data_IF_506098162321
#
_entry.id   IF_506098162321
#
_cell.length_a   1.000
_cell.length_b   1.000
_cell.length_c   1.000
_cell.angle_alpha   90.00
_cell.angle_beta   90.00
_cell.angle_gamma   90.00
#
_symmetry.space_group_name_H-M   'P 1'
#
loop_
_entity.id
_entity.type
_entity.pdbx_description
1 polymer ?
#
# COMPACT_ATOMS: atom_id res chain seq x y z
N UNK A 1 39.47 9.74 -46.67
CA UNK A 1 39.33 8.21 -46.76
C UNK A 1 39.42 7.89 -45.51
N UNK A 2 39.87 8.10 -44.48
CA UNK A 2 39.90 7.57 -43.25
C UNK A 2 38.72 8.15 -41.51
N UNK A 3 38.57 8.90 -42.36
CA UNK A 3 37.04 9.74 -41.34
C UNK A 3 35.89 9.26 -41.86
N UNK A 4 35.21 9.10 -42.82
CA UNK A 4 34.29 8.51 -43.41
C UNK A 4 34.43 7.09 -42.81
N UNK A 5 35.16 6.47 -42.34
CA UNK A 5 35.17 4.60 -42.32
C UNK A 5 34.66 4.54 -40.55
N UNK A 6 35.53 5.73 -40.18
CA UNK A 6 35.37 5.51 -38.36
C UNK A 6 33.76 6.35 -38.12
N UNK A 7 33.03 6.91 -38.85
CA UNK A 7 31.77 7.33 -38.39
C UNK A 7 30.74 6.10 -39.01
N UNK A 8 30.84 5.37 -39.85
CA UNK A 8 30.31 3.95 -40.27
C UNK A 8 30.55 3.16 -39.33
N UNK A 9 31.71 3.01 -38.67
CA UNK A 9 31.93 2.02 -37.24
C UNK A 9 31.20 2.63 -36.07
N UNK A 10 30.86 3.52 -35.81
CA UNK A 10 30.27 4.27 -34.47
C UNK A 10 29.34 4.13 -34.86
N UNK A 11 28.17 4.04 -36.17
CA UNK A 11 27.19 4.18 -36.56
C UNK A 11 26.31 2.60 -36.70
N UNK A 12 27.14 1.90 -36.91
CA UNK A 12 27.05 0.40 -37.04
C UNK A 12 27.06 -0.55 -35.32
N UNK A 13 27.91 -0.17 -34.48
CA UNK A 13 28.11 -0.30 -33.09
C UNK A 13 27.12 0.52 -32.54
N UNK A 14 26.32 1.82 -32.50
CA UNK A 14 25.03 2.30 -32.19
C UNK A 14 23.65 1.33 -32.48
N UNK A 15 23.80 0.84 -33.48
CA UNK A 15 22.89 0.10 -34.59
C UNK A 15 22.81 -1.42 -33.51
N UNK A 16 23.91 -1.27 -33.37
CA UNK A 16 24.06 -3.47 -32.86
C UNK A 16 23.59 -3.11 -31.74
N UNK A 17 24.18 -2.15 -30.67
CA UNK A 17 24.11 -2.24 -29.25
C UNK A 17 22.00 -1.35 -28.97
N UNK A 18 21.97 -0.92 -29.92
CA UNK A 18 20.26 -1.26 -29.72
C UNK A 18 19.50 -2.55 -30.57
N UNK A 19 20.07 -3.23 -31.08
CA UNK A 19 19.82 -4.80 -31.37
C UNK A 19 19.74 -5.32 -30.25
N UNK A 20 20.06 -5.84 -29.39
CA UNK A 20 20.43 -6.54 -27.92
C UNK A 20 19.52 -5.60 -27.13
N UNK A 21 19.18 -4.80 -26.56
CA UNK A 21 18.42 -3.90 -26.19
C UNK A 21 17.10 -4.42 -26.58
N UNK A 22 16.74 -5.24 -26.81
CA UNK A 22 15.25 -6.00 -26.64
C UNK A 22 14.52 -4.89 -25.81
N UNK A 23 13.58 -4.36 -26.28
CA UNK A 23 12.69 -3.43 -25.33
C UNK A 23 12.11 -4.44 -24.31
N UNK A 24 12.08 -3.94 -23.03
CA UNK A 24 11.62 -4.71 -22.29
C UNK A 24 10.15 -5.17 -22.67
N UNK A 25 9.87 -6.15 -22.73
CA UNK A 25 8.24 -6.54 -22.55
C UNK A 25 7.45 -5.93 -21.67
N UNK A 26 7.18 -4.67 -22.25
CA UNK A 26 5.85 -3.89 -21.61
C UNK A 26 4.51 -4.87 -21.17
N UNK A 27 5.25 -4.80 -19.49
CA UNK A 27 4.30 -5.61 -18.51
C UNK A 27 2.45 -5.11 -18.80
N UNK A 28 2.33 -6.27 -18.92
CA UNK A 28 0.82 -6.50 -19.20
C UNK A 28 -0.02 -6.61 -17.75
N UNK A 29 0.14 -6.80 -17.23
CA UNK A 29 0.27 -6.93 -15.63
C UNK A 29 -0.01 -6.17 -14.56
N UNK A 30 -0.37 -4.93 -14.03
CA UNK A 30 -0.13 -3.96 -13.14
C UNK A 30 -0.88 -3.95 -11.77
N UNK A 31 -0.02 -4.26 -10.79
CA UNK A 31 -0.74 -3.36 -9.25
C UNK A 31 -0.30 -2.20 -9.15
N UNK A 32 -1.52 -1.35 -9.09
CA UNK A 32 -1.61 -0.13 -9.01
C UNK A 32 -2.03 0.75 -7.93
N UNK A 33 -1.31 1.15 -7.16
CA UNK A 33 -1.47 1.84 -5.77
C UNK A 33 -2.42 3.68 -6.40
N UNK A 34 -3.59 3.22 -5.95
CA UNK A 34 -4.28 4.52 -6.34
C UNK A 34 -4.14 5.45 -5.20
N UNK A 35 -3.50 5.78 -3.98
CA UNK A 35 -3.22 6.74 -3.09
C UNK A 35 -4.17 6.31 -1.95
N UNK A 36 -3.70 7.23 -0.95
CA UNK A 36 -4.79 7.35 0.48
C UNK A 36 -6.03 8.35 0.35
N UNK A 37 -7.18 8.37 1.04
CA UNK A 37 -7.68 10.00 1.21
C UNK A 37 -8.13 9.80 0.03
N UNK A 38 -8.47 11.27 -0.70
CA UNK A 38 -9.43 11.97 -1.81
C UNK A 38 -9.14 11.29 -3.11
N UNK A 39 -9.69 11.41 -4.44
CA UNK A 39 -9.55 10.80 -5.62
C UNK A 39 -8.18 11.66 -6.00
N UNK A 40 -8.00 12.74 -5.57
CA UNK A 40 -7.20 13.99 -5.91
C UNK A 40 -5.19 13.68 -5.59
N UNK A 41 -5.28 12.65 -4.46
CA UNK A 41 -3.76 12.08 -4.33
C UNK A 41 -3.68 10.94 -4.97
N UNK A 42 -4.49 10.73 -5.83
CA UNK A 42 -3.78 9.87 -6.92
C UNK A 42 -2.76 10.10 -7.91
N UNK A 43 -1.73 9.33 -8.43
CA UNK A 43 -0.76 9.86 -9.30
C UNK A 43 -0.51 9.79 -10.24
N UNK A 44 -0.30 10.50 -11.43
CA UNK A 44 -0.26 10.35 -12.96
C UNK A 44 -0.40 9.60 -13.53
N UNK A 45 0.86 8.78 -12.88
CA UNK A 45 1.19 7.44 -13.71
C UNK A 45 0.06 6.45 -13.33
N UNK A 46 -0.67 6.78 -12.23
CA UNK A 46 -1.48 5.64 -11.94
C UNK A 46 -2.88 5.69 -12.80
N UNK A 47 -3.22 7.31 -12.92
CA UNK A 47 -3.94 7.21 -13.90
C UNK A 47 -3.86 7.01 -15.72
N UNK A 48 -2.62 7.24 -15.70
CA UNK A 48 -1.89 6.56 -17.06
C UNK A 48 -2.02 5.07 -17.37
N UNK A 49 -1.93 4.58 -16.15
CA UNK A 49 -1.91 2.95 -16.29
C UNK A 49 -3.03 2.55 -16.25
N UNK A 50 -4.26 2.83 -15.53
CA UNK A 50 -5.34 2.83 -15.85
C UNK A 50 -6.23 2.57 -17.23
N UNK A 51 -5.77 4.12 -17.48
CA UNK A 51 -6.67 4.43 -18.87
C UNK A 51 -5.81 3.76 -19.94
N UNK A 52 -4.71 3.41 -20.05
CA UNK A 52 -4.24 1.94 -21.36
C UNK A 52 -4.39 0.76 -20.86
N UNK A 53 -5.09 0.34 -19.63
CA UNK A 53 -5.92 -1.15 -19.23
C UNK A 53 -7.19 -1.16 -19.72
N UNK A 54 -7.60 -2.60 -20.23
CA UNK A 54 -8.54 -2.86 -20.72
C UNK A 54 -9.30 -3.48 -19.55
N UNK A 55 -8.82 -4.25 -18.61
CA UNK A 55 -9.41 -5.09 -17.44
C UNK A 55 -9.14 -4.41 -16.37
N UNK A 56 -9.90 -4.19 -15.34
CA UNK A 56 -9.87 -3.74 -13.78
C UNK A 56 -10.11 -4.67 -12.84
N UNK A 57 -9.19 -4.72 -12.09
CA UNK A 57 -9.08 -5.66 -11.05
C UNK A 57 -9.54 -5.18 -9.68
N UNK A 58 -10.23 -4.62 -8.88
CA UNK A 58 -10.68 -3.74 -7.84
C UNK A 58 -12.10 -4.51 -6.91
N UNK A 59 -12.17 -3.87 -6.06
CA UNK A 59 -13.30 -3.76 -5.09
C UNK A 59 -14.57 -3.13 -5.53
N UNK A 60 -16.03 -3.27 -4.80
CA UNK A 60 -16.77 -2.43 -5.73
C UNK A 60 -17.02 -0.74 -4.90
N UNK A 61 -16.25 -0.86 -3.66
CA UNK A 61 -15.59 0.36 -3.20
C UNK A 61 -15.29 1.72 -4.36
N UNK A 62 -13.86 0.73 -4.62
CA UNK A 62 -13.19 1.60 -5.23
C UNK A 62 -13.82 1.72 -6.79
N UNK A 63 -14.71 0.58 -7.04
CA UNK A 63 -15.12 0.82 -8.78
C UNK A 63 -15.74 2.32 -8.52
N UNK A 64 -16.92 2.07 -7.27
CA UNK A 64 -17.83 3.25 -7.20
C UNK A 64 -16.88 4.86 -6.71
N UNK A 65 -15.46 5.16 -6.01
CA UNK A 65 -14.87 6.00 -5.79
C UNK A 65 -13.96 6.52 -7.23
N UNK A 66 -13.67 5.29 -7.76
CA UNK A 66 -12.73 6.01 -9.18
C UNK A 66 -13.54 6.14 -10.77
N UNK A 67 -15.05 5.86 -10.62
CA UNK A 67 -15.81 5.54 -11.50
C UNK A 67 -15.79 6.45 -12.87
N UNK A 68 -15.26 7.42 -12.79
CA UNK A 68 -14.85 8.55 -13.96
C UNK A 68 -13.83 8.01 -14.85
N UNK A 69 -12.62 7.12 -14.03
CA UNK A 69 -11.65 6.87 -14.74
C UNK A 69 -11.53 5.46 -14.75
N UNK A 70 -12.89 4.49 -14.68
CA UNK A 70 -12.93 3.08 -15.17
C UNK A 70 -14.23 3.13 -16.24
N UNK A 71 -14.39 4.04 -16.94
CA UNK A 71 -15.57 4.13 -17.67
C UNK A 71 -15.00 3.18 -18.97
N UNK A 72 -15.95 2.24 -19.74
CA UNK A 72 -15.90 1.63 -20.73
C UNK A 72 -14.64 0.79 -20.72
N UNK A 73 -14.27 0.14 -19.23
CA UNK A 73 -13.61 -0.99 -18.74
C UNK A 73 -14.23 -2.27 -18.58
N UNK A 74 -13.47 -3.35 -18.72
CA UNK A 74 -14.42 -4.61 -18.09
C UNK A 74 -13.71 -4.78 -16.65
N UNK A 75 -14.49 -4.78 -15.71
CA UNK A 75 -14.78 -4.96 -14.01
C UNK A 75 -14.14 -6.28 -13.64
N UNK A 76 -13.25 -6.98 -13.11
CA UNK A 76 -13.30 -7.90 -12.41
C UNK A 76 -13.55 -7.50 -10.97
N UNK A 77 -14.46 -8.63 -10.12
CA UNK A 77 -14.55 -7.77 -8.87
C UNK A 77 -13.31 -8.68 -7.96
N UNK A 78 -13.02 -8.46 -7.03
CA UNK A 78 -11.93 -9.04 -6.12
C UNK A 78 -12.23 -8.70 -4.71
N UNK A 79 -13.26 -8.65 -4.25
CA UNK A 79 -13.91 -8.43 -3.05
C UNK A 79 -13.95 -10.16 -2.60
N UNK A 80 -14.10 -11.02 -2.53
CA UNK A 80 -14.05 -12.52 -2.05
C UNK A 80 -12.92 -12.88 -2.80
N UNK A 81 -11.79 -12.32 -3.26
CA UNK A 81 -10.07 -12.79 -3.51
C UNK A 81 -9.35 -13.66 -2.22
N UNK A 82 -10.10 -13.07 -1.30
CA UNK A 82 -9.43 -13.85 0.44
C UNK A 82 -7.83 -13.34 0.30
N UNK A 83 -7.24 -12.98 0.26
CA UNK A 83 -6.00 -13.31 0.78
C UNK A 83 -5.06 -13.80 1.98
N UNK A 84 -6.15 -13.97 2.73
CA UNK A 84 -5.35 -14.67 3.77
C UNK A 84 -6.00 -15.73 3.97
N UNK A 85 -6.34 -16.31 3.06
CA UNK A 85 -6.46 -18.29 2.60
C UNK A 85 -5.45 -18.46 1.44
N UNK A 86 -5.21 -17.73 0.96
CA UNK A 86 -4.12 -17.90 -0.04
C UNK A 86 -3.01 -19.10 0.36
N UNK A 87 -3.49 -20.28 -0.59
CA UNK A 87 -2.21 -21.00 -0.31
C UNK A 87 -2.26 -21.62 0.84
N UNK A 88 -3.38 -21.57 1.69
CA UNK A 88 -4.17 -21.88 3.03
C UNK A 88 -5.10 -23.33 2.41
N UNK A 89 -4.48 -24.70 3.36
CA UNK A 89 -5.35 -25.92 3.12
C UNK A 89 -6.62 -25.85 4.10
N UNK A 90 -7.46 -25.79 2.98
CA UNK A 90 -8.71 -25.39 4.03
C UNK A 90 -9.14 -26.56 5.07
N UNK A 91 -8.77 -27.82 4.66
CA UNK A 91 -9.52 -29.24 5.15
C UNK A 91 -8.89 -28.94 6.41
N UNK A 92 -7.42 -28.68 6.83
CA UNK A 92 -7.06 -28.63 8.21
C UNK A 92 -7.27 -28.05 9.21
N UNK A 93 -8.61 -26.91 8.77
CA UNK A 93 -9.10 -25.85 9.63
C UNK A 93 -10.44 -26.70 10.38
N UNK A 94 -10.50 -27.38 11.74
CA UNK A 94 -11.33 -27.52 12.59
C UNK A 94 -12.58 -26.86 12.50
N UNK A 95 -13.12 -25.67 12.74
CA UNK A 95 -14.39 -24.71 12.60
C UNK A 95 -14.89 -24.97 11.07
N UNK A 96 -16.48 -25.58 11.08
CA UNK A 96 -16.70 -25.59 9.86
C UNK A 96 -17.14 -24.19 9.15
N UNK A 97 -17.28 -23.24 9.63
CA UNK A 97 -17.86 -21.93 9.17
C UNK A 97 -16.78 -21.35 8.53
N UNK A 98 -15.59 -21.63 9.21
CA UNK A 98 -14.46 -21.14 8.73
C UNK A 98 -13.26 -21.74 7.52
N UNK A 99 -14.22 -23.50 7.84
CA UNK A 99 -13.82 -23.88 6.62
C UNK A 99 -14.55 -23.66 5.27
N UNK A 100 -15.58 -23.55 5.06
CA UNK A 100 -16.71 -23.35 4.59
C UNK A 100 -15.83 -21.77 3.53
N UNK A 101 -16.03 -20.64 4.17
CA UNK A 101 -15.29 -19.07 4.14
C UNK A 101 -13.92 -19.58 3.38
N UNK A 102 -13.16 -20.72 3.39
CA UNK A 102 -12.04 -20.58 3.28
C UNK A 102 -12.11 -21.33 1.55
N UNK A 103 -13.13 -22.49 1.70
CA UNK A 103 -13.04 -22.88 0.17
C UNK A 103 -13.67 -22.27 -0.27
N UNK A 104 -14.60 -21.04 -0.11
CA UNK A 104 -15.36 -20.13 -1.15
C UNK A 104 -14.46 -19.00 -1.75
N UNK A 105 -13.53 -18.89 -0.79
CA UNK A 105 -12.42 -17.88 -0.90
C UNK A 105 -11.48 -18.25 -2.38
N UNK A 106 -10.89 -19.60 -2.02
CA UNK A 106 -10.63 -20.23 -2.83
C UNK A 106 -10.81 -20.34 -3.90
N UNK A 107 -11.94 -21.04 -4.27
CA UNK A 107 -12.99 -21.14 -5.43
C UNK A 107 -13.19 -19.24 -6.29
N UNK A 108 -13.84 -18.42 -5.56
CA UNK A 108 -13.45 -17.12 -5.78
C UNK A 108 -12.08 -16.54 -6.40
N UNK A 109 -10.83 -16.49 -5.46
CA UNK A 109 -10.08 -17.09 -6.06
C UNK A 109 -9.36 -17.54 -7.88
N UNK A 110 -9.81 -18.57 -7.60
CA UNK A 110 -9.45 -19.36 -9.00
C UNK A 110 -10.16 -18.78 -10.17
N UNK A 111 -11.32 -18.42 -10.15
CA UNK A 111 -12.08 -18.18 -11.37
C UNK A 111 -11.55 -16.51 -11.49
N UNK A 112 -11.01 -15.41 -10.23
CA UNK A 112 -10.15 -14.73 -10.62
C UNK A 112 -8.85 -15.03 -11.54
N UNK A 113 -8.52 -15.53 -10.96
CA UNK A 113 -6.99 -16.03 -12.03
C UNK A 113 -7.10 -16.54 -12.93
N UNK A 114 -8.17 -17.07 -13.29
CA UNK A 114 -8.44 -17.51 -14.69
C UNK A 114 -8.53 -16.85 -15.67
N UNK A 115 -9.95 -15.79 -15.15
CA UNK A 115 -10.28 -14.45 -16.36
C UNK A 115 -8.84 -13.73 -16.06
N UNK A 116 -7.87 -13.79 -15.17
CA UNK A 116 -7.11 -12.24 -15.39
C UNK A 116 -5.85 -13.16 -16.60
N UNK A 117 -5.66 -14.54 -16.13
CA UNK A 117 -4.88 -15.07 -17.25
C UNK A 117 -5.46 -14.93 -18.80
N UNK A 118 -6.70 -15.57 -18.64
CA UNK A 118 -7.58 -15.31 -20.71
C UNK A 118 -6.80 -13.71 -20.76
N UNK A 119 -7.39 -12.80 -19.92
CA UNK A 119 -7.34 -11.51 -20.68
C UNK A 119 -5.55 -11.12 -20.85
N UNK A 120 -5.01 -11.43 -20.41
CA UNK A 120 -3.44 -11.81 -20.11
C UNK A 120 -3.44 -12.27 -21.74
N UNK A 121 -3.25 -13.52 -22.27
CA UNK A 121 -3.46 -14.27 -23.39
C UNK A 121 -3.59 -13.59 -24.40
N UNK A 122 -5.26 -12.84 -23.98
CA UNK A 122 -5.31 -11.83 -25.61
C UNK A 122 -4.75 -10.78 -25.61
N UNK A 123 -3.93 -10.46 -24.74
CA UNK A 123 -2.89 -9.38 -25.33
C UNK A 123 -3.17 -8.17 -23.94
N UNK A 124 -4.41 -8.15 -23.75
CA UNK A 124 -5.18 -7.36 -22.62
C UNK A 124 -4.05 -6.95 -21.73
N UNK A 125 -4.25 -5.34 -21.44
CA UNK A 125 -3.68 -4.85 -20.29
C UNK A 125 -4.58 -5.28 -18.91
N UNK A 126 -3.58 -5.54 -17.77
CA UNK A 126 -4.77 -5.63 -16.79
C UNK A 126 -4.17 -4.81 -15.90
N UNK A 127 -5.04 -3.85 -14.89
CA UNK A 127 -4.06 -3.54 -13.72
C UNK A 127 -5.15 -3.76 -12.58
N UNK A 128 -4.78 -4.33 -11.36
CA UNK A 128 -5.14 -4.67 -9.98
C UNK A 128 -5.00 -3.14 -9.06
N UNK A 129 -6.29 -3.10 -8.81
CA UNK A 129 -6.52 -1.93 -8.39
C UNK A 129 -6.30 -1.83 -6.37
N UNK A 130 -5.46 -0.91 -5.78
CA UNK A 130 -5.49 -1.14 -4.39
C UNK A 130 -5.32 0.49 -3.92
N UNK A 131 -5.92 0.96 -2.71
CA UNK A 131 -5.96 1.76 -1.60
C UNK A 131 -4.59 2.27 -0.87
N UNK A 132 -4.10 3.24 -1.26
CA UNK A 132 -3.09 3.73 -0.43
C UNK A 132 -1.65 3.46 -1.07
N UNK A 133 -0.40 2.89 -0.74
CA UNK A 133 1.10 2.27 -1.37
C UNK A 133 0.36 0.68 -0.94
N UNK A 134 0.69 -0.09 -2.23
CA UNK A 134 0.73 -1.08 -1.79
C UNK A 134 1.90 -2.10 -1.59
N UNK A 135 2.89 -1.60 -0.95
CA UNK A 135 4.44 -1.75 -0.87
C UNK A 135 4.46 -1.85 0.71
N UNK A 136 3.35 -0.42 0.90
CA UNK A 136 3.46 -0.49 2.80
C UNK A 136 1.99 -0.99 3.21
N UNK A 137 2.37 -2.26 3.74
CA UNK A 137 1.53 -3.44 4.77
C UNK A 137 0.25 -3.65 3.17
N UNK A 138 0.95 -3.58 2.17
CA UNK A 138 -0.09 -4.68 0.65
C UNK A 138 -0.51 -5.54 0.99
N UNK A 139 0.09 -6.41 2.07
CA UNK A 139 -0.70 -7.98 1.97
C UNK A 139 -1.39 -8.37 1.47
N UNK A 140 -2.78 -7.76 1.39
CA UNK A 140 -4.08 -8.03 0.59
C UNK A 140 -3.57 -8.60 -0.91
N UNK A 141 -1.98 -7.70 -1.70
CA UNK A 141 -2.19 -7.91 -2.56
C UNK A 141 -0.80 -8.36 -3.13
N UNK A 142 0.11 -9.26 -2.32
CA UNK A 142 1.14 -9.41 -2.75
C UNK A 142 1.05 -11.12 -3.73
N UNK A 143 -0.12 -12.25 -2.94
CA UNK A 143 -0.41 -13.02 -3.69
C UNK A 143 -0.65 -12.48 -4.94
N UNK A 144 -0.93 -11.91 -5.81
CA UNK A 144 -0.83 -11.30 -7.27
C UNK A 144 0.48 -11.78 -7.50
N UNK A 145 1.50 -10.70 -7.20
CA UNK A 145 2.85 -11.17 -7.46
C UNK A 145 3.39 -12.32 -7.48
N UNK A 146 2.82 -13.14 -6.56
CA UNK A 146 3.56 -14.42 -6.38
C UNK A 146 3.00 -15.44 -7.28
N UNK A 147 1.31 -15.02 -8.07
CA UNK A 147 1.11 -16.21 -8.80
C UNK A 147 0.83 -15.97 -10.09
N UNK A 148 1.63 -14.33 -10.42
CA UNK A 148 1.32 -14.15 -11.53
C UNK A 148 2.87 -13.72 -11.99
N UNK A 149 3.91 -14.21 -10.95
CA UNK A 149 5.20 -14.02 -11.72
C UNK A 149 5.75 -14.18 -12.69
N UNK A 150 5.18 -15.32 -13.29
CA UNK A 150 5.48 -15.81 -14.94
C UNK A 150 4.88 -14.62 -15.65
N UNK A 151 4.25 -13.37 -15.28
CA UNK A 151 4.04 -12.72 -16.40
C UNK A 151 4.73 -11.22 -16.08
N UNK A 152 5.64 -11.23 -15.02
CA UNK A 152 6.57 -10.23 -14.46
C UNK A 152 5.79 -8.69 -14.22
N UNK A 153 4.82 -9.10 -13.16
CA UNK A 153 3.81 -7.78 -12.89
C UNK A 153 4.33 -6.81 -12.35
N UNK A 154 4.14 -5.67 -13.10
CA UNK A 154 4.62 -4.14 -12.21
C UNK A 154 3.88 -3.70 -11.19
N UNK A 155 4.66 -2.80 -10.38
CA UNK A 155 4.27 -1.93 -9.35
C UNK A 155 3.67 -0.52 -9.15
N UNK A 156 2.44 0.05 -9.73
CA UNK A 156 2.71 1.26 -10.00
C UNK A 156 2.67 2.08 -8.37
N UNK A 157 3.52 3.11 -7.89
CA UNK A 157 3.72 3.28 -6.61
C UNK A 157 2.80 4.53 -6.62
N UNK A 158 2.23 5.01 -5.07
CA UNK A 158 0.65 5.51 -4.60
C UNK A 158 1.25 6.02 -3.36
N UNK A 159 0.94 7.53 -3.17
CA UNK A 159 0.52 7.94 -1.94
C UNK A 159 0.28 7.15 -0.98
N UNK A 160 1.25 6.83 0.46
CA UNK A 160 1.27 5.57 1.62
C UNK A 160 0.18 7.09 2.52
N UNK A 161 -0.45 6.70 3.50
CA UNK A 161 -1.17 6.99 4.24
C UNK A 161 -0.09 7.91 6.12
N UNK A 162 1.04 6.97 5.19
CA UNK A 162 2.63 7.40 5.76
C UNK A 162 2.53 8.94 5.85
N UNK A 163 2.93 9.51 4.22
CA UNK A 163 3.09 10.39 3.67
C UNK A 163 2.03 11.59 3.81
N UNK A 164 0.68 10.79 3.73
CA UNK A 164 -0.37 12.30 4.06
C UNK A 164 -0.34 12.46 5.20
N UNK A 165 -0.10 11.77 6.49
CA UNK A 165 -0.15 11.72 7.61
C UNK A 165 0.92 13.10 8.05
N UNK A 166 2.09 12.52 7.15
CA UNK A 166 3.37 13.45 7.92
C UNK A 166 2.91 15.19 7.43
N UNK A 167 2.57 15.05 5.73
CA UNK A 167 2.10 16.34 5.26
C UNK A 167 0.55 17.29 6.41
N UNK A 168 -0.24 16.24 6.91
CA UNK A 168 -1.06 16.85 7.90
C UNK A 168 -0.97 17.09 9.42
N UNK A 169 0.33 16.65 9.45
CA UNK A 169 1.24 17.09 11.11
C UNK A 169 1.76 18.14 10.99
N UNK A 170 2.33 18.56 9.27
CA UNK A 170 3.07 19.54 9.19
C UNK A 170 4.27 19.65 10.34
N UNK A 171 5.20 18.33 10.03
CA UNK A 171 6.27 18.54 10.56
C UNK A 171 7.25 17.54 9.86
N UNK A 172 8.63 17.82 10.27
CA UNK A 172 9.20 16.71 9.53
C UNK A 172 9.91 15.88 10.78
N UNK A 173 9.32 14.42 10.61
CA UNK A 173 9.50 13.78 11.72
C UNK A 173 11.14 12.83 11.68
N UNK A 174 11.62 13.65 10.77
CA UNK A 174 13.82 13.16 11.54
C UNK A 174 14.12 14.22 12.03
N UNK A 175 13.66 15.20 12.27
CA UNK A 175 13.96 16.39 12.94
C UNK A 175 13.44 16.66 14.37
N UNK A 176 13.74 15.29 15.61
CA UNK A 176 13.38 15.13 16.75
C UNK A 176 15.00 15.79 17.64
N UNK A 177 14.55 16.56 18.89
CA UNK A 177 16.29 16.68 19.42
C UNK A 177 17.00 15.64 20.08
N UNK A 178 16.15 14.34 20.53
CA UNK A 178 17.17 13.03 20.70
C UNK A 178 17.23 12.23 19.54
N UNK A 179 16.40 12.32 18.54
CA UNK A 179 16.53 11.08 17.84
C UNK A 179 16.36 11.71 16.34
N UNK A 180 17.25 11.41 15.04
CA UNK A 180 16.84 11.79 13.86
C UNK A 180 16.81 10.55 12.82
N UNK A 181 15.88 9.62 13.39
CA UNK A 181 15.52 8.48 13.27
C UNK A 181 13.54 8.23 13.16
N UNK A 182 13.37 7.46 12.06
CA UNK A 182 11.82 7.14 12.39
C UNK A 182 11.70 5.43 11.52
N UNK A 183 10.73 4.59 12.21
CA UNK A 183 10.32 3.21 12.55
C UNK A 183 9.46 3.13 11.87
N UNK A 184 8.96 3.03 10.93
CA UNK A 184 7.46 2.34 10.53
C UNK A 184 7.26 0.69 11.09
N UNK A 185 6.58 0.82 11.73
CA UNK A 185 5.81 0.00 12.35
C UNK A 185 4.47 -0.77 12.92
N UNK A 186 4.13 -1.96 13.42
CA UNK A 186 2.95 -1.99 13.82
C UNK A 186 2.85 -2.10 14.99
N UNK A 187 1.77 -1.98 15.94
CA UNK A 187 1.45 -2.24 17.24
C UNK A 187 1.83 -3.62 17.67
N UNK A 188 2.48 -4.41 17.13
CA UNK A 188 2.85 -5.66 17.39
C UNK A 188 4.34 -6.05 17.77
N UNK A 189 4.85 -5.35 17.23
CA UNK A 189 6.47 -5.39 17.27
C UNK A 189 6.95 -4.51 17.98
N UNK A 190 6.70 -3.41 18.46
CA UNK A 190 6.70 -2.11 19.68
C UNK A 190 8.00 -2.57 19.94
N UNK A 191 7.80 -3.71 20.81
CA UNK A 191 9.11 -4.25 21.87
C UNK A 191 10.58 -4.33 20.97
N UNK A 192 10.47 -4.62 19.91
CA UNK A 192 11.82 -4.85 19.51
C UNK A 192 12.21 -3.69 19.09
N UNK A 193 12.35 -2.41 19.29
CA UNK A 193 13.00 -1.31 19.09
C UNK A 193 12.26 0.00 20.35
N UNK A 194 13.43 -0.44 21.30
CA UNK A 194 13.56 0.01 22.72
C UNK A 194 14.59 0.99 23.48
N UNK A 195 15.72 1.09 22.41
CA UNK A 195 16.95 1.92 23.47
C UNK A 195 17.31 3.17 22.57
N UNK A 196 16.56 3.86 21.34
CA UNK A 196 17.09 5.24 20.54
C UNK A 196 15.90 5.71 20.81
N UNK A 197 14.91 6.16 21.29
CA UNK A 197 13.57 6.46 21.62
C UNK A 197 13.36 7.09 20.21
N UNK A 198 13.78 6.09 18.73
CA UNK A 198 12.90 6.99 17.55
C UNK A 198 11.74 7.43 17.77
N UNK A 199 11.74 8.62 16.61
CA UNK A 199 9.93 8.56 15.94
C UNK A 199 9.38 7.53 15.85
N UNK A 200 8.20 7.01 16.59
CA UNK A 200 7.61 5.89 15.83
C UNK A 200 6.16 6.18 15.13
N UNK A 201 6.41 5.44 13.85
CA UNK A 201 4.82 5.77 13.38
C UNK A 201 4.11 4.48 12.93
N UNK A 202 3.18 4.14 13.72
CA UNK A 202 2.42 3.23 14.19
C UNK A 202 1.68 2.87 13.40
N UNK A 203 1.20 1.82 12.57
CA UNK A 203 0.17 1.45 12.12
C UNK A 203 -0.69 0.16 13.17
N UNK A 204 -1.79 0.47 13.42
CA UNK A 204 -2.20 0.29 14.36
C UNK A 204 -2.79 -1.38 14.44
N UNK A 205 -3.26 -1.89 12.69
CA UNK A 205 -3.77 -2.74 12.60
C UNK A 205 -5.17 -3.50 13.28
N UNK A 206 -5.99 -2.75 13.94
CA UNK A 206 -6.85 -3.11 14.74
C UNK A 206 -6.26 -3.42 16.38
N UNK A 207 -5.43 -3.21 16.41
CA UNK A 207 -4.98 -3.19 18.04
C UNK A 207 -5.92 -2.04 18.83
N UNK A 208 -6.14 -2.29 19.94
CA UNK A 208 -6.60 -1.18 20.87
C UNK A 208 -5.90 0.04 20.96
N UNK A 209 -6.51 1.41 21.00
CA UNK A 209 -5.78 2.34 21.43
C UNK A 209 -4.99 2.30 22.60
N UNK A 210 -6.12 2.02 23.83
CA UNK A 210 -5.46 1.65 25.07
C UNK A 210 -4.08 0.61 25.22
N UNK A 211 -4.30 -0.56 24.71
CA UNK A 211 -3.40 -1.48 24.69
C UNK A 211 -1.69 -1.15 23.86
N UNK A 212 -2.54 0.11 22.84
CA UNK A 212 -1.14 0.67 22.55
C UNK A 212 -0.21 1.41 22.97
N UNK A 213 -1.02 2.53 23.78
CA UNK A 213 -0.71 2.77 25.03
C UNK A 213 -0.07 3.13 25.98
N UNK A 214 -0.37 1.83 26.73
CA UNK A 214 0.17 0.84 27.52
C UNK A 214 1.54 0.35 27.60
N UNK A 215 1.92 -0.36 26.13
CA UNK A 215 2.50 -0.59 25.37
C UNK A 215 4.15 0.41 25.55
N UNK A 216 3.52 1.73 24.56
CA UNK A 216 4.41 2.72 25.06
C UNK A 216 4.87 3.55 25.93
N UNK A 217 4.37 3.44 27.62
CA UNK A 217 4.63 3.88 28.15
C UNK A 217 5.45 2.68 28.97
N UNK A 218 6.01 1.96 28.35
CA UNK A 218 6.98 1.14 28.61
C UNK A 218 8.34 1.28 28.41
N UNK A 219 8.29 2.16 27.13
CA UNK A 219 9.61 2.45 26.87
C UNK A 219 9.59 3.92 26.50
N UNK A 220 8.77 4.82 26.55
CA UNK A 220 8.95 6.58 26.52
C UNK A 220 8.68 6.64 27.76
N UNK A 221 9.46 7.78 27.97
CA UNK A 221 8.86 8.74 29.20
C UNK A 221 7.36 9.27 29.16
N UNK A 222 6.64 9.41 30.23
CA UNK A 222 5.27 9.76 30.89
C UNK A 222 4.85 11.24 29.52
N UNK A 223 5.94 11.93 29.73
CA UNK A 223 5.72 13.06 29.08
C UNK A 223 6.20 12.88 27.09
N UNK A 224 6.68 12.06 26.64
CA UNK A 224 6.73 11.85 25.45
C UNK A 224 5.60 12.57 24.68
N UNK A 225 5.97 13.37 23.56
CA UNK A 225 4.48 13.68 22.58
C UNK A 225 4.05 12.39 21.95
N UNK A 226 2.46 12.49 21.53
CA UNK A 226 1.74 11.58 20.99
C UNK A 226 1.15 11.90 19.91
N UNK A 227 1.22 11.78 18.75
CA UNK A 227 -0.41 12.70 17.85
C UNK A 227 -0.73 11.51 17.25
N UNK A 228 -2.34 11.20 16.98
CA UNK A 228 -2.83 10.58 16.49
C UNK A 228 -3.32 11.58 15.03
N UNK A 229 -3.33 10.37 13.64
CA UNK A 229 -4.28 11.59 12.14
C UNK A 229 -4.69 10.51 12.30
N UNK A 230 -5.94 10.80 12.23
CA UNK A 230 -7.16 10.67 11.38
C UNK A 230 -7.69 10.89 9.83
N UNK A 231 -8.02 9.83 9.08
CA UNK A 231 -8.46 9.95 7.47
C UNK A 231 -7.60 10.94 6.93
N UNK A 232 -6.06 10.53 7.01
CA UNK A 232 -5.11 11.29 6.20
C UNK A 232 -5.56 11.05 5.12
N UNK A 233 -5.33 12.63 4.59
CA UNK A 233 -5.57 12.74 2.91
C UNK A 233 -6.99 12.87 2.62
N UNK A 234 -7.80 12.86 3.56
CA UNK A 234 -9.69 13.21 3.32
C UNK A 234 -9.80 14.80 3.53
N UNK A 235 -9.78 15.42 2.99
CA UNK A 235 -10.49 17.07 3.02
C UNK A 235 -11.32 17.40 4.16
N UNK A 236 -12.53 16.75 4.23
CA UNK A 236 -13.53 16.79 5.15
C UNK A 236 -13.33 15.87 6.43
N UNK A 237 -12.40 15.41 6.66
CA UNK A 237 -12.54 14.37 7.73
C UNK A 237 -11.19 13.92 8.37
N UNK A 238 -10.22 14.63 7.51
CA UNK A 238 -8.46 14.88 8.41
C UNK A 238 -8.80 15.50 9.56
N UNK A 239 -8.44 14.70 10.41
CA UNK A 239 -8.53 15.61 11.76
C UNK A 239 -7.25 14.60 13.01
N UNK A 240 -6.53 15.93 13.57
CA UNK A 240 -5.67 15.46 14.31
C UNK A 240 -5.69 15.60 16.35
N UNK A 241 -5.68 14.52 16.48
CA UNK A 241 -5.20 14.19 18.51
C UNK A 241 -3.96 14.38 18.92
N UNK A 242 -3.27 15.74 19.44
CA UNK A 242 -2.33 15.69 20.11
C UNK A 242 -2.21 15.47 21.37
N UNK A 243 -1.09 14.97 21.82
CA UNK A 243 -1.10 14.99 23.98
C UNK A 243 0.87 14.45 23.62
N UNK A 244 0.63 14.32 25.42
CA UNK A 244 1.25 13.43 25.91
C UNK A 244 0.89 11.98 26.17
N UNK A 245 1.96 10.87 26.26
CA UNK A 245 1.32 9.80 27.02
C UNK A 245 0.73 9.80 27.82
N UNK A 246 0.96 10.09 28.93
CA UNK A 246 0.48 10.32 30.15
C UNK A 246 -0.99 11.40 30.35
N UNK A 247 -1.19 11.93 29.01
CA UNK A 247 -2.48 12.46 29.09
C UNK A 247 -3.57 12.22 27.62
N UNK A 248 -2.72 11.58 26.66
CA UNK A 248 -3.61 11.17 25.77
C UNK A 248 -4.71 10.26 25.85
N UNK A 249 -5.20 9.61 26.71
CA UNK A 249 -5.54 8.23 26.89
C UNK A 249 -7.22 9.34 27.27
N UNK A 250 -6.96 9.88 28.32
CA UNK A 250 -8.34 11.02 28.68
C UNK A 250 -8.74 12.01 27.58
N UNK A 251 -8.01 12.45 26.56
CA UNK A 251 -7.97 13.26 25.06
C UNK A 251 -8.66 12.76 24.37
N UNK A 252 -8.66 11.12 24.19
CA UNK A 252 -9.67 10.37 23.73
C UNK A 252 -10.46 10.08 24.26
N UNK A 253 -11.03 10.22 25.27
CA UNK A 253 -12.23 9.43 26.09
C UNK A 253 -13.67 9.41 25.20
N UNK A 254 -13.52 8.63 24.74
CA UNK A 254 -15.27 8.38 24.31
C UNK A 254 -15.10 8.46 22.30
N UNK A 255 -13.48 8.91 21.88
CA UNK A 255 -13.47 8.96 20.77
C UNK A 255 -13.70 7.69 19.80
N UNK A 256 -13.88 7.23 18.69
CA UNK A 256 -13.88 6.18 17.71
C UNK A 256 -12.94 6.03 17.21
N UNK A 257 -12.17 5.09 17.13
CA UNK A 257 -10.91 4.94 16.21
C UNK A 257 -11.33 4.17 14.97
N UNK A 258 -11.29 4.88 14.06
CA UNK A 258 -11.77 4.02 12.49
C UNK A 258 -10.03 3.30 12.25
N UNK A 259 -10.35 2.37 11.22
CA UNK A 259 -9.34 1.52 10.55
C UNK A 259 -8.24 3.10 9.96
N UNK A 260 -8.53 3.94 9.49
CA UNK A 260 -7.67 4.40 8.74
C UNK A 260 -7.92 5.53 9.60
N UNK A 261 -6.29 5.27 10.59
CA UNK A 261 -5.67 6.57 11.48
C UNK A 261 -4.10 5.90 11.71
N UNK A 262 -3.15 6.89 11.66
CA UNK A 262 -1.85 6.46 12.37
C UNK A 262 -1.41 6.86 13.57
N UNK A 263 -0.06 6.37 14.22
CA UNK A 263 0.09 6.89 15.92
C UNK A 263 1.47 7.41 15.54
N UNK A 264 1.90 8.25 15.71
CA UNK A 264 3.19 9.07 16.05
C UNK A 264 3.70 9.24 17.48
N UNK A 265 4.50 8.48 17.55
CA UNK A 265 5.55 9.20 19.41
C UNK A 265 6.60 9.47 18.71
N UNK A 266 7.03 10.47 19.86
CA UNK A 266 9.20 11.06 19.52
C UNK A 266 8.76 12.39 19.62
N UNK A 267 9.73 12.98 20.08
CA UNK A 267 10.51 14.13 20.30
C UNK A 267 10.46 14.96 19.61
N UNK A 268 10.20 14.64 17.86
CA UNK A 268 9.91 15.84 16.50
C UNK A 268 8.76 16.71 16.54
N UNK A 269 7.90 16.25 17.51
CA UNK A 269 6.51 17.26 17.58
C UNK A 269 6.48 18.35 18.87
N UNK A 270 7.62 18.69 19.98
CA UNK A 270 8.40 19.31 20.41
C UNK A 270 8.87 21.13 19.47
#
# INVERSE_FOLDING_TARGET
MLITAAIMIIAAWNAASNAFAGEPSQARLYLVSLGVGDVDLITLRAIDTIQKSQVIVCRKQTENKYAEYLKGKEILDASLSGWRTYRKDCSAIKDDKERVKCRKSSETRAKLIARIRHALDAGKTVSVLGSGDLCIYGGPYRWYLEEFKDMHPKIIPGVSCFNAANAALGKDIMLGKESHSAVLTTARDLEKFSDHHPTMVIFTMHTKFEDLVEKLKTRYRPETPIAIVFYAGYKDKEHITRGRLDTILKKTQGQNFPFEHLVYVGDFMN
#
